data_IF_564404598124
#
_entry.id   IF_564404598124
#
_cell.length_a   1.000
_cell.length_b   1.000
_cell.length_c   1.000
_cell.angle_alpha   90.00
_cell.angle_beta   90.00
_cell.angle_gamma   90.00
#
_symmetry.space_group_name_H-M   'P 1'
#
loop_
_entity.id
_entity.type
_entity.pdbx_description
1 polymer ?
#
# COMPACT_ATOMS: atom_id res chain seq x y z
N UNK A 1 10.15 1.09 -5.21
CA UNK A 1 10.65 0.46 -4.11
C UNK A 1 9.25 0.31 -2.74
N UNK A 2 8.00 -0.37 -3.86
CA UNK A 2 7.04 -0.19 -3.45
C UNK A 2 6.95 -2.09 -3.16
N UNK A 3 7.79 -2.84 -3.97
CA UNK A 3 7.31 -4.60 -3.67
C UNK A 3 7.78 -4.67 -2.51
N UNK A 4 9.13 -4.73 -2.11
CA UNK A 4 9.28 -5.15 -0.29
C UNK A 4 8.89 -4.00 0.25
N UNK A 5 8.27 -4.60 1.17
CA UNK A 5 7.29 -3.43 2.36
C UNK A 5 8.42 -3.34 3.33
N UNK A 6 9.58 -2.38 3.21
CA UNK A 6 10.54 -1.80 4.50
C UNK A 6 9.43 -1.08 4.77
N UNK A 7 8.74 -2.10 6.54
CA UNK A 7 8.34 -1.34 7.59
C UNK A 7 8.95 -0.21 7.93
N UNK A 8 10.27 -0.36 8.16
CA UNK A 8 10.88 0.55 8.95
C UNK A 8 11.23 1.80 8.41
N UNK A 9 11.43 1.56 6.71
CA UNK A 9 11.39 2.57 5.82
C UNK A 9 9.67 3.44 6.13
N UNK A 10 8.39 2.43 6.00
CA UNK A 10 7.10 3.06 5.65
C UNK A 10 7.42 3.78 7.49
N UNK A 11 7.60 3.32 8.47
CA UNK A 11 7.35 4.02 9.84
C UNK A 11 7.87 5.19 10.09
N UNK A 12 9.21 5.26 9.58
CA UNK A 12 10.17 6.45 9.35
C UNK A 12 9.30 7.83 8.35
N UNK A 13 9.00 7.02 7.22
CA UNK A 13 8.52 8.17 6.08
C UNK A 13 7.09 8.36 6.32
N UNK A 14 6.29 7.69 7.20
CA UNK A 14 4.57 7.69 7.18
C UNK A 14 4.42 7.88 8.18
N UNK A 15 3.21 8.93 8.59
CA UNK A 15 2.22 8.36 9.79
C UNK A 15 1.39 7.18 9.57
N UNK A 16 1.16 6.25 10.40
CA UNK A 16 0.46 5.02 10.42
C UNK A 16 -0.13 5.11 10.81
N UNK A 17 -2.16 5.09 10.47
CA UNK A 17 -2.78 4.66 11.04
C UNK A 17 -3.61 3.56 10.76
N UNK A 18 -4.39 3.04 11.71
CA UNK A 18 -5.46 1.63 11.59
C UNK A 18 -6.59 2.09 11.46
N UNK A 19 -7.32 2.48 9.78
CA UNK A 19 -8.58 2.72 9.66
C UNK A 19 -9.50 1.86 9.93
N UNK A 20 -9.34 0.74 9.95
CA UNK A 20 -9.96 -0.62 10.16
C UNK A 20 -9.74 -1.80 10.46
N UNK A 21 -9.96 -2.59 10.98
CA UNK A 21 -9.47 -4.12 11.72
C UNK A 21 -9.79 -5.18 10.90
N UNK A 22 -10.84 -5.32 10.48
CA UNK A 22 -11.29 -6.25 9.30
C UNK A 22 -12.15 -6.14 8.10
N UNK A 23 -11.72 -6.19 7.12
CA UNK A 23 -10.52 -6.33 7.17
C UNK A 23 -9.57 -4.81 7.12
N UNK A 24 -8.40 -5.84 7.94
CA UNK A 24 -7.28 -4.43 7.69
C UNK A 24 -6.99 -3.25 6.40
N UNK A 25 -7.31 -2.37 7.52
CA UNK A 25 -7.19 -0.71 6.48
C UNK A 25 -6.35 -0.19 7.09
N UNK A 26 -4.68 -0.31 6.55
CA UNK A 26 -3.96 1.36 7.07
C UNK A 26 -4.37 2.59 6.22
N UNK A 27 -4.09 3.24 7.01
CA UNK A 27 -3.85 4.90 6.29
C UNK A 27 -2.30 5.48 6.69
N UNK A 28 -1.54 5.83 5.34
CA UNK A 28 -0.42 6.06 5.80
C UNK A 28 -0.14 7.86 4.66
N UNK A 29 0.48 8.34 5.67
CA UNK A 29 0.13 10.17 5.27
C UNK A 29 1.54 10.39 5.39
N UNK A 30 2.00 10.51 4.19
CA UNK A 30 3.86 11.20 4.52
C UNK A 30 4.26 12.06 5.31
N UNK A 31 5.72 12.49 5.95
CA UNK A 31 5.67 13.19 6.81
C UNK A 31 6.24 14.09 6.64
N UNK A 32 7.38 13.94 5.32
CA UNK A 32 7.63 14.93 4.48
C UNK A 32 6.78 15.99 3.70
N UNK A 33 6.50 17.41 3.82
CA UNK A 33 5.76 18.06 3.15
C UNK A 33 5.98 18.10 1.92
N UNK A 34 7.17 18.10 1.23
CA UNK A 34 7.49 18.04 -0.63
C UNK A 34 6.30 16.49 -1.00
N UNK A 35 6.39 15.66 -0.38
CA UNK A 35 5.78 14.38 -0.66
C UNK A 35 4.26 14.40 -0.87
N UNK A 36 3.73 15.19 0.31
CA UNK A 36 2.38 15.73 0.78
C UNK A 36 1.70 16.33 -0.12
N UNK A 37 2.62 17.44 -1.49
CA UNK A 37 2.26 18.39 -2.21
C UNK A 37 2.08 17.26 -3.30
N UNK A 38 2.14 16.06 -3.28
CA UNK A 38 1.97 15.03 -4.87
C UNK A 38 1.12 14.10 -4.08
N UNK A 39 0.98 13.42 -2.70
CA UNK A 39 0.23 12.48 -1.90
C UNK A 39 -0.13 12.65 -0.75
N UNK A 40 -1.39 12.77 -0.92
CA UNK A 40 -1.82 13.33 0.46
C UNK A 40 -2.23 12.07 1.53
N UNK A 41 -2.51 11.14 0.92
CA UNK A 41 -2.52 9.83 1.63
C UNK A 41 -2.52 8.41 1.25
N UNK A 42 -1.86 7.32 1.36
CA UNK A 42 -2.20 5.94 0.91
C UNK A 42 -3.15 5.24 1.76
N UNK A 43 -4.34 4.54 1.04
CA UNK A 43 -4.91 3.72 1.99
C UNK A 43 -5.14 2.24 1.67
N UNK A 44 -4.00 1.05 2.24
CA UNK A 44 -3.60 -0.04 1.71
C UNK A 44 -5.00 -0.98 2.60
N UNK A 45 -5.58 -1.80 1.99
CA UNK A 45 -6.72 -2.63 2.34
C UNK A 45 -5.97 -4.13 2.34
N UNK A 46 -5.87 -4.84 3.39
CA UNK A 46 -5.07 -6.38 3.18
C UNK A 46 -6.57 -7.14 3.06
N UNK A 47 -6.31 -8.33 2.82
CA UNK A 47 -7.26 -9.25 2.45
C UNK A 47 -7.54 -9.59 4.27
N UNK A 48 -8.70 -10.34 4.27
CA UNK A 48 -9.42 -10.65 5.59
C UNK A 48 -8.32 -11.87 6.27
N UNK A 49 -7.92 -12.31 5.89
CA UNK A 49 -6.92 -13.27 6.44
C UNK A 49 -5.33 -12.64 6.23
N UNK A 50 -5.16 -11.35 5.82
CA UNK A 50 -3.95 -10.57 6.50
C UNK A 50 -2.91 -10.88 5.43
N UNK A 51 -3.28 -11.89 4.53
CA UNK A 51 -1.94 -12.51 4.04
C UNK A 51 -1.35 -12.11 2.59
N UNK A 52 -2.38 -10.89 2.02
CA UNK A 52 -1.87 -9.88 1.17
C UNK A 52 -3.02 -9.16 1.00
N UNK A 53 -2.41 -7.96 -0.08
CA UNK A 53 -3.19 -6.71 -0.14
C UNK A 53 -4.50 -6.72 -1.07
N UNK A 54 -5.29 -6.02 -1.01
CA UNK A 54 -6.64 -6.23 -2.17
C UNK A 54 -6.47 -5.23 -2.69
N UNK A 55 -6.19 -3.60 -2.28
CA UNK A 55 -6.34 -2.61 -2.50
C UNK A 55 -5.49 -1.99 -2.21
N UNK A 56 -4.88 -1.02 -3.10
CA UNK A 56 -4.09 0.56 -2.33
C UNK A 56 -5.20 1.56 -3.39
N UNK A 57 -5.58 2.90 -2.34
CA UNK A 57 -5.79 3.85 -3.02
C UNK A 57 -4.67 4.93 -2.19
N UNK A 58 -4.46 5.78 -3.46
CA UNK A 58 -3.33 6.87 -3.76
C UNK A 58 -3.81 8.11 -3.97
N UNK A 59 -4.16 8.51 -2.80
CA UNK A 59 -4.88 10.03 -2.62
C UNK A 59 -4.26 11.43 -3.36
N UNK A 60 -4.31 12.05 -4.25
CA UNK A 60 -3.09 13.12 -4.46
C UNK A 60 -3.61 14.22 -4.03
N UNK A 61 -2.63 15.28 -4.09
CA UNK A 61 -3.24 16.72 -2.98
C UNK A 61 -4.08 17.49 -3.78
N UNK A 62 -4.33 17.21 -4.60
CA UNK A 62 -5.48 17.72 -5.86
C UNK A 62 -7.15 17.41 -5.54
N UNK A 63 -6.99 16.56 -4.24
CA UNK A 63 -8.19 15.66 -4.16
C UNK A 63 -8.60 14.37 -5.39
N UNK A 64 -8.20 14.07 -6.49
CA UNK A 64 -7.83 12.72 -7.45
C UNK A 64 -6.99 11.77 -6.71
N UNK A 65 -7.55 10.83 -7.36
CA UNK A 65 -7.25 9.86 -6.80
C UNK A 65 -7.23 8.12 -7.95
N UNK A 66 -6.00 7.58 -7.52
CA UNK A 66 -5.89 6.31 -8.54
C UNK A 66 -5.99 5.08 -6.99
N UNK A 67 -7.16 4.37 -8.16
CA UNK A 67 -7.00 2.73 -7.29
C UNK A 67 -6.38 1.93 -7.84
N UNK A 68 -5.89 1.13 -6.95
CA UNK A 68 -5.35 -0.55 -7.39
C UNK A 68 -5.68 -1.54 -7.17
N UNK A 69 -6.49 -2.24 -7.84
CA UNK A 69 -7.10 -3.86 -7.52
C UNK A 69 -6.20 -4.73 -7.49
N UNK A 70 -6.15 -5.18 -6.69
CA UNK A 70 -5.20 -6.96 -7.19
C UNK A 70 -6.74 -7.79 -7.14
N UNK A 71 -6.29 -8.87 -8.29
CA UNK A 71 -8.12 -9.59 -8.76
C UNK A 71 -7.09 -11.01 -8.61
N UNK A 72 -7.82 -12.20 -8.37
CA UNK A 72 -6.95 -13.62 -8.78
C UNK A 72 -5.60 -13.67 -8.38
N UNK A 73 -5.45 -13.47 -6.60
CA UNK A 73 -4.07 -13.47 -6.19
C UNK A 73 -3.82 -14.60 -5.84
N UNK A 74 -2.58 -15.30 -6.22
CA UNK A 74 -2.57 -16.35 -6.03
C UNK A 74 -0.69 -15.84 -4.83
N UNK A 75 -0.99 -16.75 -3.37
CA UNK A 75 0.40 -16.58 -2.93
C UNK A 75 1.20 -18.02 -2.82
N UNK A 76 2.64 -17.48 -2.31
CA UNK A 76 3.35 -18.68 -2.17
C UNK A 76 3.85 -19.35 -3.59
N UNK A 77 3.20 -19.12 -5.24
CA UNK A 77 3.34 -20.18 -6.03
C UNK A 77 4.72 -19.87 -6.34
N UNK A 78 5.55 -20.88 -6.58
CA UNK A 78 6.40 -21.11 -7.34
C UNK A 78 6.78 -20.29 -8.30
N UNK A 79 7.78 -19.28 -8.87
CA UNK A 79 7.67 -18.52 -10.08
C UNK A 79 8.49 -19.10 -10.63
N UNK A 80 9.11 -19.01 -12.08
CA UNK A 80 10.02 -19.94 -13.13
C UNK A 80 11.04 -18.71 -12.64
N UNK A 81 11.78 -18.76 -12.92
CA UNK A 81 13.31 -17.86 -13.03
C UNK A 81 13.26 -16.65 -13.90
N UNK A 82 12.52 -17.07 -15.53
CA UNK A 82 12.11 -16.42 -16.43
C UNK A 82 11.34 -15.70 -16.91
N UNK A 83 10.35 -15.31 -15.75
CA UNK A 83 9.67 -14.60 -15.30
C UNK A 83 9.79 -13.37 -15.10
N UNK A 84 11.14 -12.89 -14.56
CA UNK A 84 11.71 -11.33 -14.13
C UNK A 84 12.43 -10.52 -15.37
N UNK A 85 13.48 -11.77 -16.62
CA UNK A 85 14.81 -11.06 -17.23
C UNK A 85 13.73 -10.50 -18.42
#
# INVERSE_FOLDING_TARGET
AWTTADFAFLQAQYQITLLRQNPPTLKLVPQEAAARQLISSLEIRFSADCRYVEQIVIREADRDYTVIKFLDVTINKPLPPDYFY
#
